data_IF_403400824713
#
_entry.id   IF_403400824713
#
_cell.length_a   1.000
_cell.length_b   1.000
_cell.length_c   1.000
_cell.angle_alpha   90.00
_cell.angle_beta   90.00
_cell.angle_gamma   90.00
#
_symmetry.space_group_name_H-M   'P 1'
#
loop_
_entity.id
_entity.type
_entity.pdbx_description
1 polymer ?
#
# COMPACT_ATOMS: atom_id res chain seq x y z
N UNK A 1 -24.55 -16.78 -15.67
CA UNK A 1 -25.78 -16.53 -15.02
C UNK A 1 -26.01 -15.56 -13.62
N UNK A 2 -26.62 -14.82 -13.68
CA UNK A 2 -26.43 -13.73 -12.50
C UNK A 2 -26.79 -14.23 -10.94
N UNK A 3 -26.80 -15.45 -11.14
CA UNK A 3 -27.62 -16.01 -9.44
C UNK A 3 -26.18 -16.38 -8.89
N UNK A 4 -25.20 -16.57 -8.87
CA UNK A 4 -24.10 -17.16 -8.60
C UNK A 4 -23.65 -15.76 -7.22
N UNK A 5 -23.93 -15.87 -5.72
CA UNK A 5 -23.71 -15.02 -4.97
C UNK A 5 -22.29 -15.31 -3.99
N UNK A 6 -21.24 -15.38 -4.91
CA UNK A 6 -19.68 -15.48 -4.85
C UNK A 6 -19.23 -15.39 -3.55
N UNK A 7 -19.86 -14.29 -2.71
CA UNK A 7 -19.66 -14.05 -1.46
C UNK A 7 -20.76 -13.36 -0.49
N UNK A 8 -21.13 -13.07 0.82
CA UNK A 8 -22.05 -12.71 1.46
C UNK A 8 -21.27 -11.90 2.47
N UNK A 9 -21.78 -10.93 2.65
CA UNK A 9 -21.57 -10.53 4.20
C UNK A 9 -22.70 -10.24 5.20
N UNK A 10 -22.86 -11.65 5.91
CA UNK A 10 -23.55 -11.68 7.26
C UNK A 10 -23.62 -10.90 8.49
N UNK A 11 -24.21 -9.99 9.11
CA UNK A 11 -24.09 -9.11 10.48
C UNK A 11 -25.11 -9.26 11.10
N UNK A 12 -24.81 -8.94 12.75
CA UNK A 12 -26.17 -9.14 13.59
C UNK A 12 -27.19 -7.40 13.64
N UNK A 13 -26.53 -6.93 13.29
CA UNK A 13 -26.91 -5.05 13.68
C UNK A 13 -26.11 -4.25 12.43
N UNK A 14 -27.05 -4.03 11.53
CA UNK A 14 -26.40 -3.27 10.11
C UNK A 14 -27.00 -1.77 10.38
N UNK A 15 -26.71 -0.88 10.48
CA UNK A 15 -26.90 0.82 10.43
C UNK A 15 -26.65 1.24 9.65
N UNK A 16 -26.91 2.14 8.59
CA UNK A 16 -26.98 2.61 7.65
C UNK A 16 -27.27 4.17 7.72
N UNK A 17 -26.19 5.14 7.84
CA UNK A 17 -26.37 6.86 7.56
C UNK A 17 -25.75 6.90 6.58
N UNK A 18 -27.26 7.75 5.74
CA UNK A 18 -27.10 8.37 4.29
C UNK A 18 -26.37 9.51 4.69
N UNK A 19 -26.61 10.31 5.36
CA UNK A 19 -25.97 11.90 5.68
C UNK A 19 -24.12 11.63 5.67
N UNK A 20 -23.71 10.38 6.71
CA UNK A 20 -22.54 10.34 6.30
C UNK A 20 -22.16 9.25 5.35
N UNK A 21 -23.03 9.09 4.68
CA UNK A 21 -22.26 8.13 3.67
C UNK A 21 -22.38 6.50 3.97
N UNK A 22 -21.88 6.10 5.57
CA UNK A 22 -21.74 5.26 5.94
C UNK A 22 -22.56 4.16 6.32
N UNK A 23 -22.22 2.58 6.20
CA UNK A 23 -22.66 1.81 7.23
C UNK A 23 -21.80 1.03 8.47
N UNK A 24 -22.42 0.58 9.35
CA UNK A 24 -21.99 -0.09 10.60
C UNK A 24 -22.36 -1.47 10.68
N UNK A 25 -21.36 -2.21 10.57
CA UNK A 25 -22.39 -3.80 11.17
C UNK A 25 -21.29 -3.99 12.51
N UNK A 26 -21.95 -5.13 13.18
CA UNK A 26 -21.27 -5.46 14.32
C UNK A 26 -21.43 -7.16 14.10
N UNK A 27 -20.85 -7.58 14.38
CA UNK A 27 -20.38 -9.43 14.78
C UNK A 27 -20.61 -9.84 12.91
N UNK A 28 -19.72 -8.73 12.06
CA UNK A 28 -20.01 -9.46 10.50
C UNK A 28 -19.13 -10.56 10.11
N UNK A 29 -20.01 -11.52 9.42
CA UNK A 29 -18.92 -12.74 8.84
C UNK A 29 -19.24 -12.69 7.39
N UNK A 30 -18.17 -12.81 6.98
CA UNK A 30 -17.49 -12.82 5.16
C UNK A 30 -17.85 -14.35 5.17
N UNK A 31 -18.67 -14.74 3.97
CA UNK A 31 -18.90 -16.21 3.63
C UNK A 31 -18.44 -16.14 1.96
N UNK A 32 -18.09 -17.19 1.99
CA UNK A 32 -17.72 -17.42 0.40
C UNK A 32 -18.57 -18.70 0.50
N UNK A 33 -19.35 -18.60 -0.37
CA UNK A 33 -20.87 -19.17 -0.68
C UNK A 33 -21.65 -19.35 1.12
N UNK A 34 -21.41 -20.74 1.41
CA UNK A 34 -21.78 -21.61 2.76
C UNK A 34 -20.64 -21.03 3.62
N UNK A 35 -19.74 -21.11 3.38
CA UNK A 35 -18.09 -21.26 4.32
C UNK A 35 -17.83 -19.75 4.93
N UNK A 36 -17.94 -19.90 6.14
CA UNK A 36 -17.31 -18.54 6.99
C UNK A 36 -15.99 -18.73 6.66
N UNK A 37 -15.21 -17.41 6.03
CA UNK A 37 -14.20 -17.32 5.97
C UNK A 37 -13.32 -16.34 6.91
N UNK A 38 -13.78 -15.17 7.11
CA UNK A 38 -13.35 -13.86 7.80
C UNK A 38 -14.71 -13.28 9.27
N UNK A 39 -13.96 -12.98 9.90
CA UNK A 39 -15.07 -12.61 11.15
C UNK A 39 -14.14 -11.04 11.69
N UNK A 40 -15.19 -10.12 11.57
CA UNK A 40 -14.86 -8.78 12.54
C UNK A 40 -15.81 -8.77 13.32
N UNK A 41 -15.49 -8.39 14.92
CA UNK A 41 -16.28 -7.75 15.72
C UNK A 41 -17.56 -6.51 14.98
N UNK A 42 -16.33 -5.84 14.54
CA UNK A 42 -16.95 -4.34 13.99
C UNK A 42 -16.55 -3.92 12.36
N UNK A 43 -17.22 -3.64 11.98
CA UNK A 43 -17.43 -3.35 9.98
C UNK A 43 -17.84 -1.77 10.13
N UNK A 44 -17.05 -0.96 9.25
CA UNK A 44 -17.29 0.38 8.86
C UNK A 44 -16.67 0.40 7.11
N UNK A 45 -18.01 0.34 6.47
CA UNK A 45 -18.40 0.30 5.31
C UNK A 45 -18.91 1.68 4.18
N UNK A 46 -18.56 2.42 3.60
CA UNK A 46 -19.04 3.11 2.39
C UNK A 46 -20.47 2.68 1.65
N UNK A 47 -21.56 3.96 1.72
CA UNK A 47 -22.63 2.99 1.19
C UNK A 47 -22.71 4.46 -0.11
N UNK A 48 -21.98 4.82 -0.40
CA UNK A 48 -21.56 5.83 -0.79
C UNK A 48 -20.01 6.49 -2.04
N UNK A 49 -19.59 7.09 -3.11
CA UNK A 49 -18.80 6.75 -3.76
C UNK A 49 -17.51 8.22 -2.97
N UNK A 50 -17.93 8.58 -2.26
CA UNK A 50 -16.84 9.36 -1.39
C UNK A 50 -15.98 8.58 -1.13
N UNK A 51 -14.47 9.30 -1.20
CA UNK A 51 -13.21 8.43 -0.59
C UNK A 51 -13.30 8.80 0.79
N UNK A 52 -12.76 7.33 1.38
CA UNK A 52 -12.93 7.85 2.96
C UNK A 52 -12.05 6.62 3.03
N UNK A 53 -11.12 7.28 4.38
CA UNK A 53 -9.96 6.44 5.13
C UNK A 53 -10.97 5.08 5.44
N UNK A 54 -9.84 4.37 5.61
CA UNK A 54 -10.28 2.63 6.01
C UNK A 54 -8.89 1.64 5.48
N UNK A 55 -9.36 0.45 6.16
CA UNK A 55 -8.40 -0.39 5.79
C UNK A 55 -8.32 -1.08 4.35
N UNK A 56 -7.67 -1.13 3.76
CA UNK A 56 -7.87 -1.95 2.15
C UNK A 56 -8.03 -3.20 2.51
N UNK A 57 -8.04 -4.21 1.25
CA UNK A 57 -8.07 -5.70 1.62
C UNK A 57 -6.95 -5.84 1.58
N UNK A 58 -6.31 -6.81 2.76
CA UNK A 58 -5.23 -7.40 2.76
C UNK A 58 -4.69 -7.98 2.03
N UNK A 59 -3.34 -8.52 1.85
CA UNK A 59 -2.85 -9.64 1.00
C UNK A 59 -1.70 -10.17 1.91
N UNK A 60 -1.94 -11.58 0.92
CA UNK A 60 -1.07 -12.90 1.77
C UNK A 60 -0.25 -13.31 0.71
N UNK A 61 1.29 -13.26 0.59
CA UNK A 61 2.59 -13.96 -0.48
C UNK A 61 3.13 -14.94 0.92
N UNK A 62 3.82 -15.83 -0.03
CA UNK A 62 5.07 -17.15 0.56
C UNK A 62 5.83 -17.27 -0.36
N UNK A 63 7.14 -16.28 0.06
CA UNK A 63 8.28 -16.32 -0.88
C UNK A 63 9.68 -17.37 -0.37
N UNK A 64 10.47 -18.05 -1.18
CA UNK A 64 11.54 -18.80 -0.49
C UNK A 64 12.35 -17.77 0.44
N UNK A 65 12.17 -16.46 -0.27
CA UNK A 65 13.64 -15.13 0.50
C UNK A 65 12.99 -14.46 1.50
N UNK A 66 11.56 -13.62 1.69
CA UNK A 66 10.74 -13.70 2.90
C UNK A 66 9.88 -14.17 3.97
N UNK A 67 9.82 -15.30 3.09
CA UNK A 67 8.71 -16.14 4.16
C UNK A 67 7.33 -15.69 3.90
N UNK A 68 6.64 -16.61 4.86
CA UNK A 68 4.98 -15.79 4.90
C UNK A 68 5.11 -14.32 4.96
N UNK A 69 4.25 -13.73 4.50
CA UNK A 69 4.16 -12.53 4.38
C UNK A 69 2.96 -11.84 4.56
N UNK A 70 2.40 -10.67 5.09
CA UNK A 70 1.28 -10.21 5.52
C UNK A 70 1.05 -8.86 4.99
N UNK A 71 0.15 -8.35 4.63
CA UNK A 71 0.35 -6.73 4.61
C UNK A 71 -0.96 -6.19 4.62
N UNK A 72 -1.07 -5.22 5.34
CA UNK A 72 -2.79 -4.68 6.23
C UNK A 72 -2.43 -3.62 5.60
N UNK A 73 -2.62 -2.62 4.16
CA UNK A 73 -2.69 -1.63 4.00
C UNK A 73 -4.13 -0.11 4.67
N UNK A 74 -3.62 0.21 5.09
CA UNK A 74 -4.44 1.32 5.41
C UNK A 74 -4.65 2.60 4.75
N UNK A 75 -5.44 3.16 3.86
CA UNK A 75 -6.22 4.20 3.14
C UNK A 75 -6.70 5.47 4.13
N UNK A 76 -5.84 6.78 3.85
CA UNK A 76 -6.28 7.98 4.65
C UNK A 76 -6.52 8.77 3.23
N UNK A 77 -7.72 9.30 3.30
CA UNK A 77 -8.52 10.47 2.84
C UNK A 77 -8.71 11.36 3.70
N UNK A 78 -7.16 12.09 3.38
CA UNK A 78 -6.97 13.02 4.20
C UNK A 78 -7.79 14.98 3.77
N UNK A 79 -7.82 14.71 2.31
CA UNK A 79 -8.43 16.16 1.72
C UNK A 79 -8.97 15.72 0.27
N UNK A 80 -9.89 16.55 -0.59
CA UNK A 80 -10.37 16.12 -1.44
C UNK A 80 -9.21 15.98 -2.77
N UNK A 81 -8.33 16.56 -2.50
CA UNK A 81 -6.74 16.63 -3.24
C UNK A 81 -5.36 16.35 -3.19
N UNK A 82 -5.72 15.68 -1.58
CA UNK A 82 -4.49 14.85 -0.91
C UNK A 82 -4.59 13.40 -0.56
N UNK A 83 -3.89 12.58 -0.61
CA UNK A 83 -4.50 10.83 0.26
C UNK A 83 -2.95 10.35 0.50
N UNK A 84 -2.97 9.43 1.88
CA UNK A 84 -2.09 8.87 2.08
C UNK A 84 -2.14 7.49 2.05
N UNK A 85 -1.74 6.29 1.92
CA UNK A 85 -1.77 4.75 2.26
C UNK A 85 -0.47 4.83 2.50
N UNK A 86 -0.71 3.56 3.97
CA UNK A 86 0.46 3.35 4.95
C UNK A 86 -0.02 1.34 4.91
N UNK A 87 1.35 0.86 4.48
CA UNK A 87 1.40 -0.25 3.71
C UNK A 87 2.55 -0.86 5.31
N UNK A 88 1.52 -1.60 6.40
CA UNK A 88 2.47 -2.64 7.69
C UNK A 88 2.84 -3.57 6.80
N UNK A 89 3.95 -4.06 6.74
CA UNK A 89 4.17 -5.44 5.81
C UNK A 89 4.88 -6.19 6.76
N UNK A 90 4.29 -7.61 7.48
CA UNK A 90 5.35 -8.04 8.04
C UNK A 90 5.68 -9.12 7.23
N UNK A 91 7.09 -9.60 7.43
CA UNK A 91 7.77 -10.61 6.37
C UNK A 91 8.18 -11.71 7.91
N UNK A 92 8.13 -13.11 7.94
CA UNK A 92 8.44 -14.44 8.77
C UNK A 92 10.09 -14.43 8.79
N UNK A 93 10.58 -13.90 7.98
CA UNK A 93 12.47 -13.82 7.81
C UNK A 93 13.15 -12.49 7.82
N UNK A 94 12.26 -11.65 7.57
CA UNK A 94 12.97 -10.19 7.50
C UNK A 94 12.23 -9.38 8.72
N UNK A 95 11.28 -9.35 8.86
CA UNK A 95 10.79 -8.75 10.30
C UNK A 95 9.83 -7.73 9.51
N UNK A 96 9.23 -6.78 10.60
CA UNK A 96 8.45 -5.63 10.05
C UNK A 96 9.29 -4.58 9.14
N UNK A 97 8.07 -4.30 7.91
CA UNK A 97 8.35 -2.83 6.71
C UNK A 97 7.13 -2.33 7.31
N UNK A 98 7.67 -0.96 6.83
CA UNK A 98 6.05 0.20 6.83
C UNK A 98 6.46 1.10 5.45
N UNK A 99 5.82 0.75 4.62
CA UNK A 99 5.56 1.79 3.64
C UNK A 99 4.78 2.68 3.32
N UNK A 100 5.25 4.22 3.01
CA UNK A 100 4.19 5.53 3.24
C UNK A 100 4.09 5.63 1.49
N UNK A 101 2.92 5.70 1.29
CA UNK A 101 2.53 6.59 -0.13
C UNK A 101 1.59 7.81 0.12
N UNK A 102 2.12 8.75 -0.47
CA UNK A 102 1.65 10.18 -0.03
C UNK A 102 1.32 11.14 -1.77
N UNK A 103 -0.25 11.10 -2.28
CA UNK A 103 -0.25 11.25 -3.34
C UNK A 103 -1.00 12.91 -3.25
N UNK A 104 -0.95 13.61 -4.13
CA UNK A 104 -1.45 15.05 -3.99
C UNK A 104 -1.91 15.68 -5.74
N UNK A 105 -2.34 16.17 -5.70
CA UNK A 105 -3.40 16.62 -7.01
C UNK A 105 -3.97 18.08 -6.81
N UNK A 106 -2.91 19.05 -7.06
CA UNK A 106 -3.63 20.35 -6.78
C UNK A 106 -3.58 20.75 -8.70
N UNK A 107 -4.52 22.06 -8.84
CA UNK A 107 -4.78 22.93 -10.03
C UNK A 107 -3.52 23.01 -11.56
N UNK A 108 -2.83 22.79 -10.66
CA UNK A 108 -1.23 22.83 -11.32
C UNK A 108 -0.33 22.08 -11.48
N UNK A 109 -0.51 20.72 -10.19
CA UNK A 109 0.61 19.96 -9.88
C UNK A 109 0.05 18.53 -9.45
N UNK A 110 0.95 17.45 -9.65
CA UNK A 110 0.12 16.26 -9.14
C UNK A 110 1.82 15.91 -8.66
N UNK A 111 1.15 14.80 -7.96
CA UNK A 111 2.40 14.13 -7.20
C UNK A 111 2.33 12.87 -6.63
N UNK A 112 3.46 12.07 -6.50
CA UNK A 112 3.53 10.95 -5.68
C UNK A 112 4.57 10.54 -4.48
N UNK A 113 4.66 10.97 -3.54
CA UNK A 113 5.89 10.87 -2.29
C UNK A 113 5.76 9.35 -1.78
N UNK A 114 7.32 8.87 -1.78
CA UNK A 114 6.89 6.91 -1.27
C UNK A 114 7.73 7.14 -0.22
N UNK A 115 7.82 6.55 0.85
CA UNK A 115 8.73 6.08 1.82
C UNK A 115 8.68 4.44 2.10
N UNK A 116 9.71 4.25 2.42
CA UNK A 116 9.91 2.80 3.21
C UNK A 116 10.77 2.70 3.93
N UNK A 117 10.27 1.93 5.12
CA UNK A 117 11.65 1.37 6.42
C UNK A 117 11.44 -0.03 6.50
N UNK A 118 12.66 -0.35 6.40
CA UNK A 118 12.76 -2.07 7.12
C UNK A 118 13.78 -2.07 8.17
N UNK A 119 13.98 -2.45 9.29
CA UNK A 119 15.32 -3.09 9.71
C UNK A 119 15.31 -4.73 9.83
N UNK A 120 16.22 -4.84 8.72
CA UNK A 120 15.97 -6.17 8.41
C UNK A 120 16.69 -7.32 9.31
N UNK A 121 16.03 -8.16 9.47
CA UNK A 121 16.58 -9.15 10.48
C UNK A 121 16.89 -10.45 9.67
N UNK A 122 17.37 -10.64 8.38
CA UNK A 122 17.41 -11.38 8.01
C UNK A 122 19.47 -11.13 7.74
N UNK A 123 19.67 -12.49 8.01
CA UNK A 123 21.55 -12.04 8.32
C UNK A 123 22.42 -12.27 6.78
N UNK A 124 21.48 -13.32 5.88
CA UNK A 124 22.54 -14.15 4.68
C UNK A 124 22.70 -12.89 4.13
N UNK A 125 23.00 -11.76 4.01
CA UNK A 125 23.57 -10.78 3.36
C UNK A 125 24.70 -9.91 3.81
N UNK A 126 25.21 -9.83 5.43
CA UNK A 126 26.51 -9.83 6.11
C UNK A 126 27.21 -9.32 5.27
N UNK A 127 27.71 -10.70 4.29
CA UNK A 127 28.92 -10.93 4.39
C UNK A 127 29.20 -9.77 2.74
N UNK A 128 28.13 -9.56 2.22
CA UNK A 128 28.07 -8.47 0.65
C UNK A 128 28.35 -6.91 1.07
N UNK A 129 29.50 -6.64 0.22
CA UNK A 129 29.90 -5.09 0.20
C UNK A 129 28.65 -4.50 -0.18
N UNK A 130 28.49 -2.97 0.71
CA UNK A 130 27.70 -2.20 0.73
C UNK A 130 25.79 -2.45 1.57
N UNK A 131 26.26 -4.07 1.82
CA UNK A 131 24.95 -4.16 2.82
C UNK A 131 24.75 -3.27 3.97
N UNK A 132 23.32 -3.19 4.11
CA UNK A 132 22.53 -2.24 5.00
C UNK A 132 21.64 -3.29 5.86
N UNK A 133 21.37 -3.26 7.58
CA UNK A 133 20.46 -3.77 8.08
C UNK A 133 18.85 -2.88 7.89
N UNK A 134 19.66 -1.88 7.90
CA UNK A 134 18.85 -0.37 7.67
C UNK A 134 18.33 -0.46 6.51
N UNK A 135 16.88 -0.68 5.92
CA UNK A 135 16.67 -0.50 4.38
C UNK A 135 15.68 0.24 4.40
N UNK A 136 15.85 1.14 3.77
CA UNK A 136 14.83 1.89 3.45
C UNK A 136 15.05 2.84 1.43
N UNK A 137 13.62 3.33 1.12
CA UNK A 137 13.33 3.99 0.11
C UNK A 137 12.96 5.14 0.26
N UNK A 138 13.14 6.32 -0.22
CA UNK A 138 12.37 7.44 -0.76
C UNK A 138 12.34 7.93 -2.32
N UNK A 139 11.22 8.13 -2.93
CA UNK A 139 10.75 8.61 -3.55
C UNK A 139 9.94 9.72 -4.22
N UNK A 140 9.99 10.25 -4.92
CA UNK A 140 9.38 11.72 -5.49
C UNK A 140 9.41 11.62 -6.53
N UNK A 141 8.16 11.70 -7.64
CA UNK A 141 7.69 11.82 -8.57
C UNK A 141 6.88 13.14 -8.28
N UNK A 142 6.79 14.43 -9.37
CA UNK A 142 6.52 15.63 -9.32
C UNK A 142 6.44 16.19 -10.52
N UNK A 143 5.20 16.23 -11.16
CA UNK A 143 4.92 16.63 -12.36
C UNK A 143 3.90 18.07 -11.95
N UNK A 144 5.02 19.67 -12.29
CA UNK A 144 4.30 21.05 -11.99
C UNK A 144 4.26 21.53 -13.12
N UNK A 145 2.53 21.91 -13.65
CA UNK A 145 2.90 23.37 -14.34
C UNK A 145 2.84 24.89 -13.76
N UNK A 146 4.02 25.76 -13.39
CA UNK A 146 3.77 26.76 -12.64
C UNK A 146 3.28 27.76 -13.72
N UNK A 147 2.80 28.05 -14.86
CA UNK A 147 2.00 28.39 -15.93
C UNK A 147 1.69 27.60 -16.78
N UNK A 148 1.12 28.15 -18.11
CA UNK A 148 1.04 27.44 -19.52
C UNK A 148 1.89 27.34 -19.97
N UNK A 149 3.32 27.78 -19.60
CA UNK A 149 4.75 27.42 -20.48
C UNK A 149 5.57 26.95 -19.75
N UNK A 150 5.63 27.16 -18.43
CA UNK A 150 6.37 25.97 -17.48
C UNK A 150 6.10 24.86 -16.83
N UNK A 151 6.66 23.70 -17.20
CA UNK A 151 6.57 22.73 -17.10
C UNK A 151 7.84 22.07 -15.75
N UNK A 152 7.37 21.73 -14.58
CA UNK A 152 8.88 21.25 -14.13
C UNK A 152 8.42 20.12 -13.37
N UNK A 153 9.05 18.70 -13.89
CA UNK A 153 8.90 17.73 -13.78
C UNK A 153 10.48 17.33 -12.55
N UNK A 154 9.96 16.39 -11.81
CA UNK A 154 10.80 15.44 -10.90
C UNK A 154 10.86 14.02 -10.74
N UNK A 155 12.04 13.37 -11.07
CA UNK A 155 11.45 11.74 -10.68
C UNK A 155 12.94 11.28 -10.10
N UNK A 156 12.86 11.38 -9.06
CA UNK A 156 13.73 11.24 -7.85
C UNK A 156 13.35 9.93 -6.98
N UNK A 157 14.69 8.83 -6.98
CA UNK A 157 14.38 7.70 -6.19
C UNK A 157 15.93 7.43 -5.52
N UNK A 158 16.01 7.43 -4.38
CA UNK A 158 16.85 6.75 -3.29
C UNK A 158 16.80 5.90 -2.52
N UNK A 159 17.73 4.73 -2.60
CA UNK A 159 17.58 3.57 -1.32
C UNK A 159 18.87 3.29 -0.88
N UNK A 160 18.40 2.27 0.31
CA UNK A 160 19.37 1.97 1.10
C UNK A 160 20.52 1.53 0.62
N UNK A 161 20.61 0.44 -0.49
CA UNK A 161 21.31 -0.59 -0.88
C UNK A 161 20.83 -1.00 -2.43
N UNK A 162 22.07 -1.51 -2.85
CA UNK A 162 21.68 -2.16 -4.54
C UNK A 162 20.97 -3.27 -4.50
N UNK A 163 20.66 -3.60 -3.17
CA UNK A 163 20.22 -5.40 -3.36
C UNK A 163 18.82 -4.83 -3.29
N UNK A 164 17.93 -3.84 -2.64
CA UNK A 164 16.76 -3.22 -2.06
C UNK A 164 15.78 -3.70 -3.08
N UNK A 165 15.64 -3.83 -4.69
CA UNK A 165 14.49 -4.14 -5.49
C UNK A 165 15.37 -5.88 -5.53
N UNK A 166 15.63 -6.49 -5.54
CA UNK A 166 16.20 -7.81 -5.54
C UNK A 166 15.34 -8.60 -4.60
N UNK A 167 15.60 -7.76 -2.91
CA UNK A 167 14.97 -8.83 -1.92
C UNK A 167 13.41 -8.47 -1.48
N UNK A 168 13.27 -7.08 -1.95
CA UNK A 168 11.77 -6.76 -1.41
C UNK A 168 10.75 -6.15 -2.35
N UNK A 169 10.16 -6.43 -2.23
CA UNK A 169 8.42 -6.34 -3.11
C UNK A 169 8.00 -4.85 -2.53
N UNK A 170 7.59 -4.38 -3.13
CA UNK A 170 6.91 -2.77 -2.82
C UNK A 170 5.58 -2.59 -3.58
N UNK A 171 4.78 -2.04 -2.75
CA UNK A 171 3.47 -1.51 -3.69
C UNK A 171 3.64 -0.23 -3.93
N UNK A 172 4.48 0.84 -3.89
CA UNK A 172 4.83 2.01 -4.11
C UNK A 172 4.93 2.31 -5.24
N UNK A 173 4.70 1.51 -6.64
CA UNK A 173 4.51 1.55 -7.65
C UNK A 173 6.09 2.23 -8.34
N UNK A 174 7.09 2.12 -7.21
CA UNK A 174 8.48 2.31 -7.71
C UNK A 174 8.77 0.91 -8.15
N UNK A 175 9.74 0.67 -9.39
CA UNK A 175 10.56 -0.20 -9.60
C UNK A 175 11.65 -0.03 -10.08
N UNK A 176 12.57 -1.04 -10.53
CA UNK A 176 13.56 -0.80 -10.63
C UNK A 176 13.84 -0.69 -12.27
N UNK A 177 14.01 0.74 -12.69
CA UNK A 177 14.15 1.37 -14.22
C UNK A 177 15.60 0.59 -14.11
N UNK A 178 16.12 0.00 -15.22
CA UNK A 178 16.92 -0.98 -15.71
C UNK A 178 17.27 -0.03 -16.04
N UNK A 179 19.04 1.09 -15.56
CA UNK A 179 19.72 1.64 -16.06
C UNK A 179 20.34 0.77 -17.38
N UNK A 180 20.50 0.95 -18.12
CA UNK A 180 21.23 -0.07 -19.02
C UNK A 180 22.54 1.13 -19.23
N UNK A 181 23.39 0.64 -18.38
CA UNK A 181 24.88 1.69 -18.51
C UNK A 181 25.36 0.83 -20.49
N UNK A 182 25.32 2.10 -21.34
CA UNK A 182 26.21 1.41 -22.35
C UNK A 182 27.75 1.63 -21.78
N UNK A 183 28.51 0.87 -22.16
CA UNK A 183 29.93 0.92 -22.04
C UNK A 183 30.31 1.97 -23.17
N UNK A 184 31.31 2.26 -22.77
CA UNK A 184 31.84 3.53 -23.51
C UNK A 184 33.16 2.91 -24.44
#
# INVERSE_FOLDING_TARGET
EPSSNAWTLKGNNVKLNPATGFGTATNATLRVKDFPVFYTPYIYFPIDDRRQSGFLPPSFSSTSDTGFTLVTPYYFNLAPNYDATLYPRYMAKRGMMLEGEFRYLTHSSEGIVNAAYLNDKDDHREGFPDYSKDRWLYGLKNTTGLDSRWLAEVDYTRISDPYYFQDLDTDLGVGSTTCLLYPA
#
